data_IF_791867569747
#
_entry.id   IF_791867569747
#
_cell.length_a   1.000
_cell.length_b   1.000
_cell.length_c   1.000
_cell.angle_alpha   90.00
_cell.angle_beta   90.00
_cell.angle_gamma   90.00
#
_symmetry.space_group_name_H-M   'P 1'
#
loop_
_entity.id
_entity.type
_entity.pdbx_description
1 polymer ?
#
# COMPACT_ATOMS: atom_id res chain seq x y z
N UNK A 1 13.98 33.05 -3.25
CA UNK A 1 14.45 31.91 -2.83
C UNK A 1 14.16 31.10 -3.78
N UNK A 2 14.99 31.03 -5.01
CA UNK A 2 14.42 29.36 -5.24
C UNK A 2 14.93 27.89 -4.46
N UNK A 3 13.82 27.60 -4.06
CA UNK A 3 13.76 26.14 -3.68
C UNK A 3 14.39 25.12 -4.08
N UNK A 4 15.41 24.64 -3.50
CA UNK A 4 15.92 23.62 -3.98
C UNK A 4 15.45 22.17 -4.49
N UNK A 5 14.77 22.11 -5.82
CA UNK A 5 14.11 21.35 -7.05
C UNK A 5 15.06 19.51 -6.35
N UNK A 6 14.63 19.12 -5.48
CA UNK A 6 14.88 17.99 -4.72
C UNK A 6 14.95 16.66 -6.23
N UNK A 7 16.11 16.13 -6.63
CA UNK A 7 16.30 15.63 -7.93
C UNK A 7 15.55 14.25 -7.83
N UNK A 8 15.13 14.11 -8.85
CA UNK A 8 14.42 12.19 -8.67
C UNK A 8 15.59 11.30 -8.40
N UNK A 9 15.43 10.65 -7.49
CA UNK A 9 16.30 10.05 -6.92
C UNK A 9 15.72 8.38 -6.72
N UNK A 10 16.35 7.41 -6.00
CA UNK A 10 16.25 6.43 -5.44
C UNK A 10 14.97 6.41 -4.50
N UNK A 11 14.94 7.91 -3.50
CA UNK A 11 13.65 7.74 -2.88
C UNK A 11 12.47 8.00 -3.40
N UNK A 12 12.81 8.84 -4.38
CA UNK A 12 11.58 9.15 -5.51
C UNK A 12 10.93 7.93 -6.31
N UNK A 13 12.03 6.55 -6.26
CA UNK A 13 11.69 5.68 -7.38
C UNK A 13 10.44 4.89 -5.91
N UNK A 14 11.30 4.60 -4.78
CA UNK A 14 10.77 3.54 -4.07
C UNK A 14 9.46 4.39 -3.71
N UNK A 15 9.25 5.80 -3.47
CA UNK A 15 7.83 6.54 -3.25
C UNK A 15 7.13 6.08 -4.12
N UNK A 16 7.34 6.26 -5.32
CA UNK A 16 6.13 5.95 -6.54
C UNK A 16 6.09 4.37 -6.05
N UNK A 17 7.05 3.26 -6.07
CA UNK A 17 6.64 2.05 -6.30
C UNK A 17 5.47 1.46 -4.79
N UNK A 18 6.12 2.54 -4.01
CA UNK A 18 5.11 2.03 -2.75
C UNK A 18 3.43 2.23 -2.94
N UNK A 19 2.84 3.67 -3.22
CA UNK A 19 1.50 4.19 -3.95
C UNK A 19 1.34 3.00 -4.83
N UNK A 20 1.98 2.41 -6.03
CA UNK A 20 1.74 1.45 -7.34
C UNK A 20 1.36 -0.23 -6.46
N UNK A 21 2.16 -0.07 -5.71
CA UNK A 21 1.76 -1.61 -4.77
C UNK A 21 0.51 -2.35 -4.20
N UNK A 22 -0.16 -0.77 -3.70
CA UNK A 22 -1.55 -0.45 -3.34
C UNK A 22 -2.35 0.34 -4.05
N UNK A 23 -3.13 0.89 -4.07
CA UNK A 23 -4.24 1.64 -4.61
C UNK A 23 -3.82 2.49 -5.94
N UNK A 24 -2.53 3.03 -5.81
CA UNK A 24 -2.02 3.53 -7.65
C UNK A 24 -2.26 2.84 -8.40
N UNK A 25 -2.24 3.49 -9.40
CA UNK A 25 -1.89 3.08 -11.27
C UNK A 25 -1.35 3.28 -11.86
N UNK A 26 -0.72 3.01 -12.47
CA UNK A 26 0.68 3.90 -13.86
C UNK A 26 -0.55 3.54 -15.14
N UNK A 27 -1.11 4.48 -15.88
CA UNK A 27 -1.43 4.47 -17.73
C UNK A 27 -0.52 4.07 -18.41
N UNK A 28 -0.93 3.71 -19.59
CA UNK A 28 -0.11 3.13 -20.21
C UNK A 28 1.20 3.96 -20.97
N UNK A 29 1.26 5.17 -20.48
CA UNK A 29 2.15 6.45 -21.24
C UNK A 29 3.10 6.74 -19.12
N UNK A 30 2.95 5.95 -18.65
CA UNK A 30 3.01 6.00 -17.12
C UNK A 30 3.34 6.97 -16.26
N UNK A 31 2.22 7.71 -16.30
CA UNK A 31 1.24 8.32 -15.54
C UNK A 31 0.56 7.54 -14.13
N UNK A 32 0.72 8.50 -13.15
CA UNK A 32 0.75 7.91 -12.14
C UNK A 32 -1.09 8.53 -11.64
N UNK A 33 -1.91 7.21 -11.06
CA UNK A 33 -3.19 8.28 -10.19
C UNK A 33 -3.21 7.83 -9.30
N UNK A 34 -3.86 8.50 -8.20
CA UNK A 34 -4.48 7.83 -6.49
C UNK A 34 -5.75 7.83 -6.46
N UNK A 35 -6.43 7.40 -6.24
CA UNK A 35 -7.86 8.02 -5.89
C UNK A 35 -8.40 7.26 -4.41
N UNK A 36 -8.74 7.73 -3.85
CA UNK A 36 -9.54 7.71 -2.64
C UNK A 36 -11.09 8.67 -2.38
N UNK A 37 -11.66 7.32 -1.74
CA UNK A 37 -13.32 8.41 -1.19
C UNK A 37 -12.76 9.14 -0.48
N UNK A 38 -14.03 10.56 -0.33
CA UNK A 38 -14.65 11.72 0.80
C UNK A 38 -13.53 11.50 2.05
N UNK A 39 -14.25 10.54 2.71
CA UNK A 39 -14.06 9.93 3.98
C UNK A 39 -12.73 9.60 3.96
N UNK A 40 -11.82 9.46 3.08
CA UNK A 40 -10.13 9.11 2.84
C UNK A 40 -9.24 10.24 2.50
N UNK A 41 -9.98 11.49 2.53
CA UNK A 41 -9.30 12.81 1.74
C UNK A 41 -7.49 13.22 2.74
N UNK A 42 -7.88 12.80 3.90
CA UNK A 42 -6.68 12.80 4.51
C UNK A 42 -5.72 12.07 4.48
N UNK A 43 -5.81 11.00 3.80
CA UNK A 43 -4.82 10.04 3.33
C UNK A 43 -4.30 10.38 1.95
N UNK A 44 -5.48 11.01 1.40
CA UNK A 44 -4.67 11.13 0.32
C UNK A 44 -3.81 12.59 0.17
N UNK A 45 -4.14 13.41 0.92
CA UNK A 45 -3.46 14.71 1.06
C UNK A 45 -1.82 14.02 2.06
N UNK A 46 -1.95 13.24 3.04
CA UNK A 46 -0.40 12.49 3.65
C UNK A 46 0.15 12.25 2.31
N UNK A 47 -0.67 11.23 1.61
CA UNK A 47 0.24 10.95 0.50
C UNK A 47 1.27 12.02 -0.80
N UNK A 48 0.30 12.91 -0.57
CA UNK A 48 0.50 14.06 -1.70
C UNK A 48 1.64 14.55 -0.84
N UNK A 49 2.18 14.87 0.51
CA UNK A 49 2.70 15.36 0.93
C UNK A 49 3.89 14.35 1.08
N UNK A 50 4.22 13.22 1.07
CA UNK A 50 5.04 12.11 1.29
C UNK A 50 5.54 11.88 0.28
N UNK A 51 4.79 11.97 -1.57
CA UNK A 51 5.38 12.06 -2.60
C UNK A 51 6.50 13.29 -2.78
N UNK A 52 5.77 14.20 -2.08
CA UNK A 52 6.62 15.62 -2.38
C UNK A 52 7.69 15.63 -1.85
N UNK A 53 7.90 15.31 -0.52
CA UNK A 53 8.75 15.00 0.62
C UNK A 53 9.88 14.16 -0.14
N UNK A 54 9.55 13.24 -0.93
CA UNK A 54 10.64 12.63 -1.68
C UNK A 54 10.99 12.86 -2.81
N UNK A 55 10.85 14.21 -3.61
CA UNK A 55 10.85 14.62 -5.06
C UNK A 55 9.81 14.49 -6.01
N UNK A 56 9.10 13.25 -5.72
CA UNK A 56 8.07 13.19 -6.90
C UNK A 56 6.97 14.07 -6.68
N UNK A 57 6.72 14.88 -7.99
CA UNK A 57 6.19 15.98 -8.91
C UNK A 57 4.64 15.65 -8.95
N UNK A 58 3.55 15.34 -7.87
CA UNK A 58 2.12 15.17 -7.93
C UNK A 58 1.09 16.50 -7.84
N UNK A 59 -0.33 16.74 -8.52
CA UNK A 59 -1.09 17.63 -8.14
C UNK A 59 -1.67 17.67 -6.79
N UNK A 60 -2.38 18.67 -6.43
CA UNK A 60 -2.77 18.72 -5.12
C UNK A 60 -4.58 17.31 -5.36
N UNK A 61 -5.18 17.49 -4.30
CA UNK A 61 -6.35 16.39 -4.28
C UNK A 61 -7.62 17.56 -5.33
N UNK A 62 -7.62 16.67 -6.20
CA UNK A 62 -8.66 17.08 -7.33
C UNK A 62 -10.15 15.89 -7.02
N UNK A 63 -11.29 17.08 -6.86
CA UNK A 63 -12.32 16.46 -6.49
C UNK A 63 -12.80 15.74 -7.74
N UNK A 64 -13.59 14.84 -7.80
CA UNK A 64 -14.35 13.67 -8.49
C UNK A 64 -15.68 13.17 -7.85
N UNK A 65 -16.53 13.59 -8.89
CA UNK A 65 -18.02 12.70 -8.34
C UNK A 65 -17.56 11.28 -9.29
N UNK A 66 -17.63 10.25 -8.26
CA UNK A 66 -17.78 8.64 -8.98
C UNK A 66 -18.90 8.17 -8.56
N UNK A 67 -20.05 7.99 -9.61
CA UNK A 67 -21.16 7.18 -9.66
C UNK A 67 -22.24 8.14 -8.46
N UNK A 68 -21.78 8.96 -7.90
CA UNK A 68 -22.62 9.62 -6.95
C UNK A 68 -21.95 9.64 -5.89
N UNK A 69 -20.99 8.85 -5.57
CA UNK A 69 -19.67 8.96 -4.29
C UNK A 69 -18.63 9.88 -4.83
N UNK A 70 -18.63 10.78 -3.84
CA UNK A 70 -17.31 11.74 -3.26
C UNK A 70 -16.08 11.22 -3.52
N UNK A 71 -15.15 11.40 -4.05
CA UNK A 71 -14.06 10.95 -4.30
C UNK A 71 -13.25 12.53 -4.57
N UNK A 72 -11.79 11.60 -4.29
CA UNK A 72 -10.37 12.75 -4.50
C UNK A 72 -9.18 12.20 -5.24
N UNK A 73 -8.94 12.50 -5.95
CA UNK A 73 -7.39 11.88 -6.44
C UNK A 73 -6.58 12.61 -6.99
N UNK A 74 -4.94 12.57 -6.76
CA UNK A 74 -3.70 12.94 -7.19
C UNK A 74 -2.90 12.61 -8.23
N UNK A 75 -2.72 13.11 -9.41
CA UNK A 75 -1.87 12.71 -10.51
C UNK A 75 -0.30 12.94 -9.96
N UNK A 76 0.38 11.73 -10.76
CA UNK A 76 1.86 11.34 -9.87
C UNK A 76 2.47 12.04 -11.63
N UNK A 77 3.39 12.89 -11.88
CA UNK A 77 4.18 13.07 -13.14
C UNK A 77 4.64 12.21 -14.13
N UNK A 78 4.81 12.00 -15.03
CA UNK A 78 5.60 10.92 -16.06
C UNK A 78 6.85 11.09 -15.66
N UNK A 79 7.35 10.25 -15.88
CA UNK A 79 8.93 9.72 -15.28
C UNK A 79 9.29 8.50 -16.23
N UNK A 80 10.73 8.72 -16.45
CA UNK A 80 11.50 7.37 -16.96
C UNK A 80 11.49 6.31 -16.15
N UNK A 81 11.21 6.21 -15.39
CA UNK A 81 11.60 5.22 -14.49
C UNK A 81 9.68 4.45 -14.47
N UNK A 82 8.68 5.62 -14.02
CA UNK A 82 7.69 5.19 -14.29
C UNK A 82 6.97 4.42 -15.43
N UNK A 83 7.34 4.81 -16.50
CA UNK A 83 7.26 4.19 -17.64
C UNK A 83 8.07 2.79 -17.57
N UNK A 84 9.25 2.56 -16.91
CA UNK A 84 10.09 1.23 -17.08
C UNK A 84 9.01 0.37 -15.76
N UNK A 85 8.48 1.12 -14.48
CA UNK A 85 7.61 0.29 -13.55
C UNK A 85 6.45 -0.31 -14.17
N UNK A 86 5.86 0.34 -15.22
CA UNK A 86 4.83 0.13 -16.10
C UNK A 86 4.86 -0.96 -16.59
N UNK A 87 6.29 -1.10 -17.30
CA UNK A 87 6.58 -2.05 -18.15
C UNK A 87 6.59 -3.59 -17.16
N UNK A 88 7.16 -3.48 -16.47
CA UNK A 88 7.37 -4.46 -15.03
C UNK A 88 6.25 -4.83 -14.36
N UNK A 89 5.47 -3.90 -14.17
CA UNK A 89 4.26 -4.55 -13.27
C UNK A 89 2.88 -5.17 -13.67
N UNK A 90 2.90 -4.42 -15.32
CA UNK A 90 1.81 -4.91 -16.09
C UNK A 90 2.15 -5.56 -16.89
N UNK A 91 2.82 -6.57 -16.99
CA UNK A 91 2.81 -7.50 -18.52
C UNK A 91 1.95 -8.52 -18.51
N UNK A 92 1.01 -8.80 -18.08
CA UNK A 92 0.04 -9.99 -18.26
C UNK A 92 -1.45 -9.11 -17.52
N UNK A 93 -2.01 -7.95 -17.70
CA UNK A 93 -2.72 -7.34 -17.99
C UNK A 93 -3.42 -7.21 -16.23
N UNK A 94 -2.98 -7.64 -16.05
CA UNK A 94 -2.76 -6.78 -14.22
C UNK A 94 -1.48 -7.18 -13.56
N UNK A 95 -1.68 -6.21 -12.15
CA UNK A 95 -0.31 -5.40 -11.90
C UNK A 95 0.24 -6.90 -10.76
N UNK A 96 1.65 -6.93 -11.17
CA UNK A 96 2.15 -7.87 -10.23
C UNK A 96 3.08 -7.42 -9.53
N UNK A 97 2.31 -7.66 -8.18
CA UNK A 97 2.79 -7.12 -6.67
C UNK A 97 4.03 -8.15 -6.60
N UNK A 98 4.43 -9.17 -6.76
CA UNK A 98 5.20 -10.23 -6.21
C UNK A 98 6.48 -10.19 -6.67
N UNK A 99 6.77 -8.71 -7.85
CA UNK A 99 8.13 -9.17 -7.96
C UNK A 99 9.06 -8.99 -7.06
N UNK A 100 10.13 -10.09 -6.83
CA UNK A 100 10.66 -10.22 -5.22
C UNK A 100 11.71 -9.10 -5.77
N UNK A 101 12.50 -8.65 -6.89
CA UNK A 101 13.29 -7.45 -6.61
C UNK A 101 13.09 -6.03 -6.53
N UNK A 102 11.65 -6.13 -6.81
CA UNK A 102 10.85 -4.73 -6.60
C UNK A 102 10.68 -4.36 -4.80
N UNK A 103 10.28 -5.82 -3.96
CA UNK A 103 9.72 -6.07 -2.56
C UNK A 103 10.90 -5.59 -1.82
N UNK A 104 12.12 -6.60 -2.44
CA UNK A 104 13.24 -5.91 -1.33
C UNK A 104 13.98 -4.63 -1.33
N UNK A 105 12.98 -3.57 -1.99
CA UNK A 105 13.24 -1.94 -2.31
C UNK A 105 12.18 -1.38 -1.15
N UNK A 106 11.38 -2.33 -0.55
CA UNK A 106 10.35 -1.81 0.81
C UNK A 106 11.03 -1.48 1.61
N UNK A 107 10.61 -0.45 2.64
CA UNK A 107 11.08 0.05 4.07
C UNK A 107 9.61 -0.35 4.34
N UNK A 108 9.53 -0.13 5.96
CA UNK A 108 8.37 -0.02 6.97
C UNK A 108 7.42 1.08 6.25
N UNK A 109 8.28 2.61 6.33
CA UNK A 109 7.36 3.68 5.68
C UNK A 109 6.19 2.57 4.54
N UNK A 110 6.84 2.16 3.52
CA UNK A 110 6.03 1.60 2.40
C UNK A 110 5.27 0.45 2.32
N UNK A 111 5.73 -0.50 3.36
CA UNK A 111 5.20 -1.49 4.23
C UNK A 111 3.52 -0.78 4.50
N UNK A 112 3.53 0.11 5.18
CA UNK A 112 2.93 1.01 6.37
C UNK A 112 1.55 1.34 4.73
N UNK A 113 1.98 2.08 3.62
CA UNK A 113 1.81 2.44 2.63
C UNK A 113 0.54 1.11 1.95
N UNK A 114 1.28 -0.16 1.79
CA UNK A 114 0.62 -0.82 1.49
C UNK A 114 -0.44 -1.45 2.20
N UNK A 115 -0.14 -1.63 3.32
CA UNK A 115 -1.12 -1.96 4.55
C UNK A 115 -2.42 -1.08 4.41
N UNK A 116 -1.92 0.05 4.80
CA UNK A 116 -2.87 1.21 4.66
C UNK A 116 -4.07 1.33 3.44
N UNK A 117 -3.32 0.63 2.31
CA UNK A 117 -4.25 0.47 1.37
C UNK A 117 -5.36 -1.06 1.12
N UNK A 118 -4.10 -1.77 1.07
CA UNK A 118 -5.01 -3.01 0.70
C UNK A 118 -5.38 -4.24 2.00
N UNK A 119 -4.60 -3.49 3.47
CA UNK A 119 -4.33 -4.40 5.28
C UNK A 119 -5.80 -3.93 5.38
N UNK A 120 -5.97 -4.80 6.17
CA UNK A 120 -6.86 -4.74 7.25
C UNK A 120 -6.84 -5.90 8.41
N UNK A 121 -7.47 -5.36 9.65
CA UNK A 121 -7.44 -6.04 11.00
C UNK A 121 -8.82 -6.47 11.29
N UNK A 122 -8.97 -7.64 11.35
CA UNK A 122 -10.10 -8.15 11.99
C UNK A 122 -10.43 -9.00 13.50
N UNK A 123 -11.34 -8.34 14.24
CA UNK A 123 -11.31 -9.59 15.22
C UNK A 123 -12.28 -10.77 15.46
N UNK A 124 -11.98 -11.75 15.96
CA UNK A 124 -12.69 -12.68 16.26
C UNK A 124 -12.95 -12.81 17.28
N UNK A 125 -14.52 -13.23 17.56
CA UNK A 125 -15.17 -12.80 18.84
C UNK A 125 -15.94 -14.21 19.13
N UNK A 126 -16.00 -14.73 20.29
CA UNK A 126 -17.13 -15.71 20.80
C UNK A 126 -17.30 -15.72 21.92
N UNK A 127 -18.44 -15.51 22.08
CA UNK A 127 -19.82 -14.96 22.60
C UNK A 127 -19.36 -13.67 23.41
N UNK A 128 -19.40 -13.00 22.35
CA UNK A 128 -19.33 -11.70 22.48
C UNK A 128 -17.47 -10.94 23.22
N UNK A 129 -17.22 -11.57 23.15
CA UNK A 129 -15.39 -11.67 23.88
C UNK A 129 -14.00 -12.10 22.43
N UNK A 130 -13.50 -11.04 22.78
CA UNK A 130 -12.28 -10.71 21.45
C UNK A 130 -11.36 -12.18 21.99
N UNK A 131 -11.37 -12.95 21.02
CA UNK A 131 -10.10 -13.98 21.34
C UNK A 131 -8.86 -14.21 20.41
N UNK A 132 -8.79 -13.55 19.68
CA UNK A 132 -8.23 -13.66 18.50
C UNK A 132 -8.21 -12.11 17.66
N UNK A 133 -6.94 -11.70 16.93
CA UNK A 133 -7.07 -10.74 16.14
C UNK A 133 -6.38 -11.31 14.36
N UNK A 134 -6.74 -11.12 13.18
CA UNK A 134 -6.54 -11.02 12.49
C UNK A 134 -6.06 -9.90 11.26
N UNK A 135 -4.87 -10.24 11.04
CA UNK A 135 -4.45 -9.07 9.93
C UNK A 135 -4.18 -9.89 8.45
N UNK A 136 -4.86 -9.17 7.68
CA UNK A 136 -5.01 -9.56 6.16
C UNK A 136 -4.05 -8.47 5.56
N UNK A 137 -3.60 -8.51 3.87
CA UNK A 137 -3.57 -8.07 3.23
C UNK A 137 -3.90 -8.24 1.72
N UNK A 138 -4.63 -7.63 1.01
CA UNK A 138 -5.23 -8.12 -0.13
C UNK A 138 -4.13 -7.99 -1.04
N UNK A 139 -3.77 -9.31 -1.38
CA UNK A 139 -2.98 -9.57 -2.78
C UNK A 139 -3.69 -9.71 -4.25
N UNK A 140 -4.78 -9.86 -4.33
CA UNK A 140 -5.62 -10.25 -5.64
C UNK A 140 -4.83 -11.19 -6.53
N UNK A 141 -3.65 -12.19 -6.01
CA UNK A 141 -3.29 -12.72 -6.99
C UNK A 141 -3.02 -14.04 -6.87
N UNK A 142 -2.41 -15.33 -7.59
CA UNK A 142 -2.60 -16.62 -7.58
C UNK A 142 -1.49 -17.17 -6.57
N UNK A 143 -2.21 -18.47 -5.81
CA UNK A 143 -1.42 -19.32 -5.20
C UNK A 143 0.02 -19.01 -4.90
N UNK A 144 0.59 -19.10 -6.51
CA UNK A 144 2.35 -19.03 -5.93
C UNK A 144 2.87 -17.98 -5.89
N UNK A 145 2.16 -16.85 -6.76
CA UNK A 145 2.75 -15.88 -6.42
C UNK A 145 2.78 -15.26 -5.18
N UNK A 146 1.67 -15.28 -4.94
CA UNK A 146 1.41 -14.94 -3.13
C UNK A 146 2.62 -15.60 -2.31
N UNK A 147 3.17 -17.25 -2.51
CA UNK A 147 4.28 -17.50 -1.65
C UNK A 147 5.13 -16.85 -2.16
N UNK A 148 5.49 -16.10 -3.08
CA UNK A 148 7.13 -15.24 -2.91
C UNK A 148 6.55 -13.61 -2.16
N UNK A 149 5.40 -13.41 -1.85
CA UNK A 149 4.91 -12.77 -1.29
C UNK A 149 5.47 -12.63 0.49
N UNK A 150 4.78 -14.20 0.93
CA UNK A 150 5.25 -14.24 2.06
C UNK A 150 6.75 -14.85 2.52
N UNK A 151 7.41 -15.50 1.38
CA UNK A 151 8.75 -15.17 1.99
C UNK A 151 9.30 -14.18 1.64
N UNK A 152 8.81 -13.44 0.67
CA UNK A 152 10.22 -11.84 1.45
C UNK A 152 9.14 -11.58 2.82
N UNK A 153 7.97 -11.67 3.32
CA UNK A 153 7.92 -10.91 4.75
C UNK A 153 8.76 -12.37 5.93
N UNK A 154 8.61 -12.92 5.64
CA UNK A 154 9.64 -14.07 6.30
C UNK A 154 10.81 -13.78 6.66
N UNK A 155 11.55 -13.64 4.94
CA UNK A 155 13.36 -13.52 5.08
C UNK A 155 13.21 -12.04 5.61
N UNK A 156 12.63 -11.38 5.06
CA UNK A 156 13.29 -9.73 5.03
C UNK A 156 12.53 -9.05 6.18
N UNK A 157 11.26 -9.60 6.98
CA UNK A 157 10.80 -8.78 8.43
C UNK A 157 10.47 -9.56 9.03
N UNK A 158 10.83 -10.98 9.13
CA UNK A 158 10.53 -11.89 10.02
C UNK A 158 9.10 -12.43 10.48
N UNK A 159 8.37 -11.98 9.79
CA UNK A 159 7.15 -12.10 9.73
C UNK A 159 6.08 -13.41 8.93
N UNK A 160 5.30 -14.24 9.66
CA UNK A 160 4.66 -15.46 9.00
C UNK A 160 3.72 -15.72 8.46
N UNK A 161 3.11 -15.24 7.41
CA UNK A 161 2.24 -15.01 6.57
C UNK A 161 1.47 -16.50 6.52
N UNK A 162 0.57 -16.61 6.24
CA UNK A 162 -0.48 -17.66 5.62
C UNK A 162 -1.27 -17.36 4.54
N UNK A 163 -2.15 -18.14 3.38
CA UNK A 163 -2.64 -17.24 2.47
C UNK A 163 -4.29 -18.36 2.62
N UNK A 164 -5.40 -17.48 2.39
CA UNK A 164 -6.43 -17.74 2.18
C UNK A 164 -7.10 -17.55 0.64
N UNK A 165 -7.92 -18.12 0.18
CA UNK A 165 -8.43 -17.89 -0.89
C UNK A 165 -9.79 -17.19 -0.20
N UNK A 166 -10.60 -16.23 -1.05
CA UNK A 166 -10.95 -15.19 -1.06
C UNK A 166 -12.00 -14.69 -2.06
N UNK A 167 -12.76 -15.15 -2.42
CA UNK A 167 -13.67 -14.74 -4.32
C UNK A 167 -13.01 -15.06 -4.97
N UNK A 168 -12.07 -15.96 -5.12
CA UNK A 168 -11.56 -16.63 -6.43
C UNK A 168 -10.24 -15.49 -6.26
N UNK A 169 -9.39 -15.03 -5.32
CA UNK A 169 -8.64 -14.59 -5.11
C UNK A 169 -7.80 -14.98 -4.22
N UNK A 170 -6.52 -15.15 -3.99
CA UNK A 170 -5.95 -15.42 -2.76
C UNK A 170 -5.36 -14.12 -2.11
N UNK A 171 -5.59 -14.00 -0.94
CA UNK A 171 -4.65 -12.83 0.10
C UNK A 171 -4.21 -13.45 1.52
N UNK A 172 -2.97 -13.00 1.74
CA UNK A 172 -1.99 -12.77 3.26
C UNK A 172 -3.27 -12.46 4.24
N UNK A 173 -2.84 -13.88 5.52
CA UNK A 173 -3.20 -13.66 6.53
C UNK A 173 -2.55 -13.93 7.91
N UNK A 174 -2.57 -13.82 8.69
CA UNK A 174 -1.85 -13.81 9.93
C UNK A 174 -2.19 -13.32 11.56
N UNK A 175 -2.42 -14.58 12.03
CA UNK A 175 -2.77 -14.66 14.05
C UNK A 175 -1.72 -13.69 14.44
N UNK A 176 -3.23 -13.36 15.63
CA UNK A 176 -2.19 -12.11 16.53
C UNK A 176 -1.28 -11.96 17.08
N UNK A 177 -0.44 -13.27 16.89
CA UNK A 177 1.29 -12.86 17.18
C UNK A 177 2.18 -12.29 16.12
N UNK A 178 1.40 -12.91 15.08
CA UNK A 178 2.20 -12.10 13.69
C UNK A 178 1.66 -10.53 13.19
N UNK A 179 0.82 -10.27 13.73
CA UNK A 179 -0.23 -9.22 13.70
C UNK A 179 0.37 -8.31 14.39
N UNK A 180 0.77 -8.78 15.26
CA UNK A 180 1.54 -7.38 16.71
C UNK A 180 2.82 -7.12 15.90
N UNK A 181 3.98 -7.99 15.51
CA UNK A 181 4.63 -7.87 15.06
C UNK A 181 5.05 -6.73 14.08
N UNK A 182 4.42 -6.91 13.09
CA UNK A 182 3.64 -6.34 11.42
C UNK A 182 3.27 -4.55 12.21
N UNK A 183 2.26 -4.69 13.11
CA UNK A 183 1.66 -3.14 13.51
C UNK A 183 2.92 -2.61 14.20
N UNK A 184 3.57 -3.20 14.92
CA UNK A 184 4.83 -2.39 15.44
C UNK A 184 5.78 -2.06 14.48
N UNK A 185 6.17 -2.53 13.22
CA UNK A 185 6.97 -1.91 12.20
C UNK A 185 6.12 -0.74 11.00
N UNK A 186 4.59 -0.59 11.07
CA UNK A 186 4.00 0.27 10.29
C UNK A 186 3.05 1.08 11.42
N UNK A 187 3.10 0.95 12.63
CA UNK A 187 2.75 1.57 13.52
C UNK A 187 3.01 3.43 13.44
N UNK A 188 4.14 3.53 13.53
CA UNK A 188 4.45 5.53 13.54
C UNK A 188 4.04 5.97 12.23
N UNK A 189 3.84 5.20 11.13
CA UNK A 189 3.09 6.33 9.74
C UNK A 189 1.85 5.97 9.87
N UNK A 190 1.02 4.52 10.20
CA UNK A 190 -0.18 4.79 10.01
C UNK A 190 -0.77 5.55 11.03
N UNK A 191 0.13 5.39 12.58
CA UNK A 191 -0.36 6.88 13.02
C UNK A 191 -0.60 8.27 12.98
N UNK A 192 -0.51 8.56 11.79
CA UNK A 192 0.29 9.78 11.33
C UNK A 192 -1.14 10.15 10.48
N UNK A 193 -2.29 9.09 10.14
CA UNK A 193 -3.46 9.71 9.42
C UNK A 193 -4.81 8.89 10.04
N UNK A 194 -5.35 10.09 10.65
CA UNK A 194 -6.67 9.63 11.40
C UNK A 194 -7.81 8.84 10.53
N UNK A 195 -7.90 8.59 9.51
CA UNK A 195 -8.77 7.77 8.55
C UNK A 195 -8.47 6.10 8.85
N UNK A 196 -6.87 6.33 9.43
CA UNK A 196 -6.28 5.04 9.24
C UNK A 196 -6.29 4.19 10.06
N UNK A 197 -6.62 4.71 11.57
CA UNK A 197 -5.95 5.04 12.76
C UNK A 197 -6.82 3.68 13.32
N UNK A 198 -8.09 2.99 12.65
CA UNK A 198 -8.95 2.08 12.53
C UNK A 198 -7.76 0.50 12.34
N UNK A 199 -7.05 0.50 11.58
CA UNK A 199 -5.88 -0.45 11.48
C UNK A 199 -5.21 -0.64 12.39
N UNK A 200 -5.12 0.02 13.26
CA UNK A 200 -4.13 -0.36 14.05
C UNK A 200 -4.30 -0.68 15.50
N UNK A 201 -6.20 -0.92 15.94
CA UNK A 201 -6.80 -1.13 16.90
C UNK A 201 -6.74 -2.47 17.03
N UNK A 202 -5.31 -3.51 17.49
CA UNK A 202 -5.63 -4.86 18.25
C UNK A 202 -5.84 -4.52 19.71
N UNK A 203 -7.17 -4.70 19.85
CA UNK A 203 -7.55 -4.65 21.75
C UNK A 203 -7.64 -5.36 21.94
N UNK A 204 -6.70 -5.63 23.18
CA UNK A 204 -6.22 -6.45 23.79
C UNK A 204 -7.49 -7.44 24.55
#
# INVERSE_FOLDING_TARGET
MLGDKMKFNKQSRNAILSIILGDGYLDKNGGGKVLHCAAQLDYLNWKIKYLRSKGVACTDAIPKNNNGFDAYYTYLNVTKWSKLLRKVLYKSGGKNIYNRKLLNRLSAEHIAIWYMDDGGLSQKKREGVIYANELMINTHTTKDNNQIIIDYFLEVWGIRFTQVLNRGHYRLRCGTKEARKFLDIVREYVSQVPSMAHKLNIKS
#
